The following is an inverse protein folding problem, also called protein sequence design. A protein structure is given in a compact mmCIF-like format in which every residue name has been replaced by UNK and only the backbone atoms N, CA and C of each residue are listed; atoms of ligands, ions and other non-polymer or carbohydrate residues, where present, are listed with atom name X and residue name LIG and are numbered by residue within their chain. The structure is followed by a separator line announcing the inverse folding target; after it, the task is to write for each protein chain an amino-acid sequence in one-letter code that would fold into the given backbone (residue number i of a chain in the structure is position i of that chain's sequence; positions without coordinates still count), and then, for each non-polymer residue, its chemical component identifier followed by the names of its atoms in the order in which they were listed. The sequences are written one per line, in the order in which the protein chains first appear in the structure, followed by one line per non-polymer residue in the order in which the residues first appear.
data_IF_084126924421
#
_entry.id   IF_084126924421
#
_cell.length_a   1.000
_cell.length_b   1.000
_cell.length_c   1.000
_cell.angle_alpha   90.00
_cell.angle_beta   90.00
_cell.angle_gamma   90.00
#
_symmetry.space_group_name_H-M   'P 1'
#
loop_
_entity.id
_entity.type
_entity.pdbx_description
1 polymer ?
#
# COMPACT_ATOMS: atom_id res chain seq x y z
N UNK A 1 12.88 -11.13 -8.44
CA UNK A 1 11.72 -9.68 -9.01
C UNK A 1 10.55 -10.39 -8.52
N UNK A 2 9.76 -9.34 -8.13
CA UNK A 2 8.44 -9.69 -8.38
C UNK A 2 7.39 -9.50 -8.93
N UNK A 3 6.71 -10.36 -9.21
CA UNK A 3 5.81 -10.28 -10.24
C UNK A 3 4.02 -10.04 -10.15
N UNK A 4 3.77 -8.97 -10.16
CA UNK A 4 2.63 -8.39 -10.24
C UNK A 4 2.08 -8.67 -11.73
N UNK A 5 2.02 -9.04 -12.44
CA UNK A 5 1.50 -9.37 -13.75
C UNK A 5 -0.11 -9.20 -13.61
N UNK A 6 -0.67 -10.50 -12.12
CA UNK A 6 -1.63 -10.94 -12.06
C UNK A 6 -2.88 -10.16 -12.08
N UNK A 7 -2.29 -8.52 -11.37
CA UNK A 7 -3.33 -7.60 -11.21
C UNK A 7 -3.41 -6.59 -12.82
N UNK A 8 -2.72 -6.73 -13.59
CA UNK A 8 -2.42 -5.99 -14.67
C UNK A 8 -3.89 -5.61 -15.53
N UNK A 9 -4.86 -6.95 -15.69
CA UNK A 9 -6.00 -6.92 -15.58
C UNK A 9 -7.04 -5.97 -15.49
N UNK A 10 -6.60 -5.31 -13.85
CA UNK A 10 -7.28 -3.94 -13.29
C UNK A 10 -6.68 -3.01 -13.42
N UNK A 11 -5.58 -2.42 -14.28
CA UNK A 11 -5.22 -1.30 -15.10
C UNK A 11 -6.46 -0.44 -15.69
N UNK A 12 -6.54 0.52 -14.97
CA UNK A 12 -7.18 1.90 -15.70
C UNK A 12 -6.07 2.85 -16.57
N UNK A 13 -6.67 2.95 -18.18
CA UNK A 13 -5.50 3.99 -18.63
C UNK A 13 -5.46 5.36 -17.80
N UNK A 14 -6.38 5.84 -17.00
CA UNK A 14 -6.45 7.08 -15.90
C UNK A 14 -7.31 7.05 -15.00
N UNK A 15 -7.19 7.96 -14.01
CA UNK A 15 -8.40 8.01 -12.52
C UNK A 15 -9.35 9.16 -13.23
N UNK A 16 -9.17 9.29 -14.13
CA UNK A 16 -10.26 10.13 -15.27
C UNK A 16 -11.25 8.92 -16.12
N UNK A 17 -10.86 8.01 -15.92
CA UNK A 17 -12.21 6.57 -16.40
C UNK A 17 -13.04 5.95 -15.46
N UNK A 18 -13.89 6.02 -15.63
CA UNK A 18 -14.89 4.85 -14.51
C UNK A 18 -14.83 3.59 -15.03
N UNK A 19 -14.28 3.24 -13.93
CA UNK A 19 -14.26 1.57 -13.81
C UNK A 19 -15.52 0.67 -13.81
N UNK A 20 -15.43 -0.43 -14.77
CA UNK A 20 -16.66 -1.42 -14.62
C UNK A 20 -17.25 -1.59 -13.66
N UNK A 21 -18.56 -2.11 -13.36
CA UNK A 21 -19.34 -2.08 -11.87
C UNK A 21 -18.53 -3.38 -11.40
N UNK A 22 -18.50 -4.36 -12.19
CA UNK A 22 -17.67 -5.53 -11.95
C UNK A 22 -16.40 -5.84 -11.47
N UNK A 23 -15.66 -4.51 -11.52
CA UNK A 23 -13.99 -4.55 -11.83
C UNK A 23 -14.24 -4.65 -10.51
N UNK A 24 -12.85 -5.95 -9.78
CA UNK A 24 -12.92 -5.90 -8.64
C UNK A 24 -11.75 -4.80 -7.53
N UNK A 25 -10.85 -4.25 -8.61
CA UNK A 25 -9.82 -3.52 -8.59
C UNK A 25 -9.51 -2.53 -8.93
N UNK A 26 -9.32 -1.50 -9.13
CA UNK A 26 -9.12 -0.01 -9.84
C UNK A 26 -7.84 0.68 -9.81
N UNK A 27 -6.82 0.06 -10.47
CA UNK A 27 -5.04 0.44 -10.85
C UNK A 27 -4.90 1.73 -11.79
N UNK A 28 -4.16 2.73 -11.36
CA UNK A 28 -3.57 3.74 -12.56
C UNK A 28 -2.38 3.87 -12.43
N UNK A 29 -1.72 4.16 -13.30
CA UNK A 29 -0.54 3.65 -13.56
C UNK A 29 0.18 4.94 -12.96
N UNK A 30 1.40 4.84 -12.82
CA UNK A 30 2.43 5.92 -12.26
C UNK A 30 3.30 6.43 -12.63
N UNK A 31 3.59 7.45 -13.27
CA UNK A 31 5.34 7.87 -14.23
C UNK A 31 6.63 7.32 -13.33
N UNK A 32 7.07 6.81 -14.15
CA UNK A 32 8.56 6.80 -13.38
C UNK A 32 9.09 8.26 -12.78
N UNK A 33 9.01 9.16 -13.54
CA UNK A 33 9.16 11.05 -12.86
C UNK A 33 8.80 10.80 -11.53
N UNK A 34 7.34 10.60 -11.70
CA UNK A 34 6.54 11.31 -10.51
C UNK A 34 7.32 10.06 -9.27
N UNK A 35 7.49 9.16 -9.22
CA UNK A 35 8.01 7.79 -8.60
C UNK A 35 9.36 8.38 -8.02
N UNK A 36 10.42 8.79 -8.93
CA UNK A 36 11.40 9.53 -8.32
C UNK A 36 11.96 10.35 -8.12
N UNK A 37 10.76 11.48 -8.17
CA UNK A 37 10.11 12.84 -7.21
C UNK A 37 9.98 12.53 -6.36
N UNK A 38 8.98 11.69 -5.83
CA UNK A 38 8.41 11.62 -4.51
C UNK A 38 10.13 10.95 -3.91
N UNK A 39 10.89 9.72 -4.47
CA UNK A 39 11.81 9.60 -3.19
C UNK A 39 13.03 10.36 -3.56
N UNK A 40 13.11 11.18 -4.61
CA UNK A 40 14.06 12.88 -3.98
C UNK A 40 13.37 14.12 -3.09
N UNK A 41 12.34 13.64 -2.92
CA UNK A 41 11.67 14.62 -1.58
C UNK A 41 11.84 13.62 -0.79
N UNK A 42 11.73 12.63 -0.62
CA UNK A 42 12.05 11.84 0.70
C UNK A 42 13.50 11.51 1.18
N UNK A 43 14.40 12.22 0.03
CA UNK A 43 15.69 11.67 0.03
C UNK A 43 16.15 10.30 0.49
N UNK A 44 15.04 9.20 0.18
CA UNK A 44 15.21 7.97 0.19
C UNK A 44 14.45 6.86 -0.97
N UNK A 45 15.00 6.01 -1.27
CA UNK A 45 14.51 5.19 -2.40
C UNK A 45 13.15 4.40 -1.57
N UNK A 46 12.10 4.25 -2.52
CA UNK A 46 10.84 3.27 -2.25
C UNK A 46 11.27 1.54 -1.88
N UNK A 47 11.20 1.09 -1.01
CA UNK A 47 11.33 -0.73 -0.88
C UNK A 47 11.68 -0.75 -2.14
N UNK A 48 12.09 -2.02 -2.76
CA UNK A 48 12.55 -2.46 -3.91
C UNK A 48 10.88 -3.05 -5.01
N UNK A 49 10.79 -3.80 -3.72
CA UNK A 49 9.26 -4.70 -4.13
C UNK A 49 7.79 -3.72 -4.24
N UNK A 50 7.66 -2.09 -3.84
CA UNK A 50 7.26 -1.72 -3.93
C UNK A 50 7.43 -0.22 -5.15
N UNK A 51 8.52 -0.28 -4.99
CA UNK A 51 9.19 0.30 -6.79
C UNK A 51 8.53 -0.06 -7.53
N UNK A 52 9.09 -1.79 -7.48
CA UNK A 52 8.59 -2.15 -8.97
C UNK A 52 7.29 -2.75 -8.97
N UNK A 53 6.19 -2.50 -7.67
CA UNK A 53 4.57 -2.36 -7.88
C UNK A 53 4.38 -1.23 -8.96
N UNK A 54 4.75 0.20 -8.18
CA UNK A 54 4.31 1.20 -9.19
C UNK A 54 5.00 0.76 -10.43
N UNK A 55 5.92 0.61 -10.72
CA UNK A 55 6.53 0.39 -12.08
C UNK A 55 5.74 -0.74 -13.34
N UNK A 56 4.75 -1.52 -12.59
CA UNK A 56 4.66 -2.68 -13.23
C UNK A 56 2.80 -2.49 -13.32
N UNK A 57 2.53 -1.60 -12.17
CA UNK A 57 0.72 -1.62 -11.98
C UNK A 57 0.45 -0.13 -11.54
N UNK A 58 1.34 0.17 -10.54
CA UNK A 58 1.02 1.77 -10.33
C UNK A 58 0.35 1.99 -8.59
N UNK A 59 -0.46 2.52 -8.39
CA UNK A 59 -1.39 2.69 -6.98
C UNK A 59 -2.53 2.85 -7.45
N UNK A 60 -3.62 3.04 -6.65
CA UNK A 60 -5.27 2.53 -6.26
C UNK A 60 -5.54 2.16 -5.37
N UNK A 61 -6.81 0.87 -5.62
CA UNK A 61 -7.67 0.59 -4.61
C UNK A 61 -8.14 -1.12 -5.24
N UNK A 62 -8.20 -1.63 -3.94
CA UNK A 62 -8.93 -3.12 -3.78
C UNK A 62 -9.87 -3.24 -3.34
N UNK A 63 -10.64 -3.05 -3.66
CA UNK A 63 -12.22 -2.85 -3.12
C UNK A 63 -12.69 -4.09 -2.80
N UNK A 64 -13.07 -4.01 -1.49
CA UNK A 64 -14.24 -5.42 -0.91
C UNK A 64 -15.35 -5.38 -1.54
N UNK A 65 -16.03 -6.68 -1.91
CA UNK A 65 -17.18 -6.85 -3.27
C UNK A 65 -18.70 -6.63 -1.71
N UNK A 66 -18.03 -6.35 -0.84
CA UNK A 66 -19.13 -6.04 0.33
C UNK A 66 -19.15 -4.37 0.81
N UNK A 67 -18.07 -3.91 0.62
CA UNK A 67 -18.08 -2.44 0.91
C UNK A 67 -17.01 -1.94 0.68
N UNK A 68 -17.62 -0.89 -0.87
CA UNK A 68 -17.05 0.25 -1.16
C UNK A 68 -16.77 1.60 -0.55
N UNK A 69 -17.28 1.02 1.07
CA UNK A 69 -17.41 2.59 1.55
C UNK A 69 -16.13 2.60 2.22
N UNK A 70 -15.14 1.73 3.08
CA UNK A 70 -13.82 1.72 3.15
C UNK A 70 -12.47 1.82 2.05
N UNK A 71 -12.17 2.92 2.12
CA UNK A 71 -10.64 2.79 1.81
C UNK A 71 -9.96 1.80 1.51
N UNK A 72 -9.62 1.39 0.56
CA UNK A 72 -8.50 -0.17 0.82
C UNK A 72 -7.67 0.62 -0.26
N UNK A 73 -6.72 1.46 -0.63
CA UNK A 73 -5.74 1.99 -1.39
C UNK A 73 -4.17 1.78 -0.78
N UNK A 74 -3.64 1.24 -2.26
CA UNK A 74 -1.97 1.33 -2.16
C UNK A 74 -1.93 2.63 -3.05
N UNK A 75 -1.30 2.91 -1.45
CA UNK A 75 -0.80 5.15 -2.04
C UNK A 75 -0.01 5.21 -3.47
N UNK A 76 -0.46 6.48 -3.90
CA UNK A 76 0.65 6.63 -5.03
C UNK A 76 1.75 7.18 -4.01
N UNK A 77 3.07 7.29 -4.56
CA UNK A 77 4.11 7.63 -4.47
C UNK A 77 4.42 9.16 -3.62
N UNK A 78 3.39 9.91 -4.20
CA UNK A 78 3.64 11.24 -3.55
C UNK A 78 2.20 10.97 -2.10
N UNK A 79 1.47 10.64 -2.13
CA UNK A 79 0.85 10.23 -0.80
C UNK A 79 1.72 9.74 0.69
N UNK A 80 2.58 8.74 -0.23
CA UNK A 80 3.44 8.04 0.55
C UNK A 80 4.67 8.90 1.82
N UNK A 81 4.86 9.94 0.21
CA UNK A 81 6.34 11.05 0.62
C UNK A 81 5.21 11.94 1.67
N UNK A 82 4.07 12.39 1.58
CA UNK A 82 3.19 12.97 2.32
C UNK A 82 3.12 12.65 3.36
N UNK A 83 2.87 12.00 3.78
CA UNK A 83 2.47 11.04 4.99
C UNK A 83 3.55 10.81 5.99
N UNK A 84 5.10 10.50 5.06
CA UNK A 84 6.58 9.80 5.61
C UNK A 84 6.96 11.57 6.46
N UNK A 85 6.93 12.71 5.53
CA UNK A 85 7.29 13.95 5.92
C UNK A 85 6.09 14.84 6.60
N UNK A 86 4.93 14.40 6.71
CA UNK A 86 4.09 15.12 8.23
C UNK A 86 3.40 16.00 7.07
N UNK A 87 3.63 16.02 5.45
CA UNK A 87 2.96 17.09 4.98
C UNK A 87 1.24 17.43 4.11
N UNK A 88 0.77 18.27 3.84
CA UNK A 88 -1.00 18.33 3.10
C UNK A 88 -1.81 18.04 4.25
N UNK A 89 -2.32 16.53 3.04
CA UNK A 89 -3.37 15.90 4.18
C UNK A 89 -2.76 15.19 5.91
N UNK A 90 -1.50 15.14 5.88
CA UNK A 90 -0.93 14.64 7.12
C UNK A 90 -0.21 15.40 7.62
N UNK A 91 -0.14 16.75 8.02
CA UNK A 91 0.16 17.77 8.54
C UNK A 91 0.13 17.59 9.97
N UNK A 92 -1.35 17.37 10.61
CA UNK A 92 -1.80 17.57 11.77
C UNK A 92 -2.50 15.64 12.40
N UNK A 93 -1.69 14.71 11.29
CA UNK A 93 -2.52 13.25 11.06
C UNK A 93 -1.38 12.71 12.24
N UNK A 94 -1.70 11.96 13.39
CA UNK A 94 -0.95 11.18 14.39
C UNK A 94 -0.12 10.13 14.25
N UNK A 95 -0.32 9.45 12.80
CA UNK A 95 0.05 8.41 11.90
C UNK A 95 1.33 9.05 11.59
N UNK A 96 1.54 10.41 10.68
CA UNK A 96 3.17 11.29 11.02
C UNK A 96 3.93 11.01 11.43
N UNK A 97 3.48 11.39 13.11
CA UNK A 97 4.58 11.46 14.03
C UNK A 97 4.77 9.87 14.44
N UNK A 98 3.90 8.80 14.24
CA UNK A 98 4.73 7.26 14.54
C UNK A 98 5.31 7.11 13.60
N UNK A 99 5.53 7.26 12.25
CA UNK A 99 6.50 6.73 11.39
C UNK A 99 7.47 7.25 11.56
N UNK A 100 7.40 8.83 11.72
CA UNK A 100 8.79 9.57 12.43
C UNK A 100 9.59 8.84 13.25
N UNK A 101 8.62 7.89 14.29
CA UNK A 101 9.44 7.66 15.50
C UNK A 101 9.87 6.11 15.07
N UNK A 102 9.30 5.50 13.96
CA UNK A 102 9.48 4.34 13.36
C UNK A 102 10.15 4.22 11.72
N UNK A 103 11.10 4.47 11.48
CA UNK A 103 11.21 4.81 10.18
C UNK A 103 11.70 3.42 9.65
N UNK A 104 11.80 2.82 10.23
CA UNK A 104 11.73 0.99 9.61
C UNK A 104 10.66 0.40 8.95
N UNK A 105 9.30 1.41 9.58
CA UNK A 105 8.04 0.62 8.63
C UNK A 105 8.04 1.71 7.70
N UNK A 106 7.45 1.33 6.95
CA UNK A 106 7.82 1.98 5.34
C UNK A 106 5.69 1.97 4.96
N UNK A 107 5.15 3.12 5.34
CA UNK A 107 3.54 2.93 4.74
C UNK A 107 3.20 2.91 3.24
N UNK A 108 2.42 1.74 3.03
CA UNK A 108 2.27 1.81 1.35
C UNK A 108 0.56 1.83 1.33
N UNK A 109 0.10 0.83 2.38
CA UNK A 109 -1.42 0.52 2.32
C UNK A 109 -2.53 0.99 3.26
N UNK A 110 -3.43 2.18 2.76
CA UNK A 110 -4.02 2.93 3.45
C UNK A 110 -5.65 1.91 3.54
N UNK A 111 -6.61 1.55 4.82
CA UNK A 111 -7.41 1.18 5.14
C UNK A 111 -8.31 2.30 6.24
N UNK A 112 -9.78 2.11 5.26
CA UNK A 112 -10.77 3.40 6.08
C UNK A 112 -9.20 4.90 6.63
N UNK A 113 -9.91 5.31 7.32
CA UNK A 113 -9.48 6.92 7.77
C UNK A 113 -8.14 6.47 8.44
N UNK A 114 -8.13 5.73 9.66
CA UNK A 114 -6.90 5.47 10.29
C UNK A 114 -5.95 4.15 10.43
N UNK A 115 -5.92 3.25 9.63
CA UNK A 115 -5.49 2.02 9.61
C UNK A 115 -4.39 2.07 8.34
N UNK A 116 -2.80 2.28 8.96
CA UNK A 116 -1.95 1.82 8.28
C UNK A 116 -1.11 0.64 7.88
N UNK A 117 -0.86 -0.38 6.90
CA UNK A 117 -0.24 -1.32 6.87
C UNK A 117 1.10 -0.42 5.78
N UNK A 118 2.04 -1.88 6.35
CA UNK A 118 3.48 -0.83 5.96
C UNK A 118 4.47 -2.48 5.89
N UNK A 119 5.72 -1.90 5.15
CA UNK A 119 6.47 -3.22 5.14
C UNK A 119 7.67 -2.84 6.75
N UNK A 120 8.05 -4.12 7.31
CA UNK A 120 8.94 -3.90 7.75
C UNK A 120 10.47 -3.86 7.30
N UNK A 121 11.67 -3.05 6.94
CA UNK A 121 11.93 -2.66 6.49
C UNK A 121 13.86 -3.27 7.61
N UNK A 122 13.63 -3.69 8.54
CA UNK A 122 14.31 -4.58 9.63
C UNK A 122 14.41 -5.24 9.37
N UNK A 123 13.49 -6.11 8.55
CA UNK A 123 13.44 -7.41 8.18
C UNK A 123 13.46 -7.68 6.84
N UNK A 124 14.82 -8.81 6.47
CA UNK A 124 14.72 -9.08 4.59
C UNK A 124 14.66 -10.18 4.77
N UNK A 125 13.97 -10.76 3.41
CA UNK A 125 13.81 -11.73 3.35
C UNK A 125 15.37 -12.67 2.40
N UNK A 126 15.62 -13.89 2.06
CA UNK A 126 16.67 -14.08 1.05
C UNK A 126 16.78 -13.50 -0.16
N UNK A 127 15.80 -12.79 -0.76
CA UNK A 127 15.27 -12.42 -2.10
C UNK A 127 15.43 -10.57 -2.06
N UNK A 128 15.59 -10.22 -0.92
CA UNK A 128 15.59 -8.90 -0.75
C UNK A 128 14.17 -8.00 -1.12
N UNK A 129 13.26 -8.50 -0.32
CA UNK A 129 11.92 -8.63 0.60
C UNK A 129 11.36 -8.18 1.88
N UNK A 130 10.60 -7.48 1.94
CA UNK A 130 10.51 -6.76 3.51
C UNK A 130 9.02 -7.56 3.75
N UNK A 131 8.95 -8.08 4.88
CA UNK A 131 7.31 -8.78 5.26
C UNK A 131 6.61 -7.38 5.18
N UNK A 132 5.27 -7.82 5.17
CA UNK A 132 3.92 -6.88 5.71
C UNK A 132 3.86 -7.07 6.91
N UNK A 133 3.47 -5.42 7.39
CA UNK A 133 3.73 -5.30 8.82
C UNK A 133 2.14 -4.61 9.20
N UNK A 134 1.38 -4.87 10.27
CA UNK A 134 0.44 -4.18 10.50
C UNK A 134 0.70 -4.15 12.34
N UNK A 135 1.32 -3.27 12.85
CA UNK A 135 1.29 -3.10 14.44
C UNK A 135 2.65 -3.90 14.89
N UNK A 136 3.20 -4.49 14.40
CA UNK A 136 3.82 -5.44 14.99
C UNK A 136 3.77 -7.21 14.50
N UNK A 137 2.58 -6.87 13.92
CA UNK A 137 1.70 -8.40 13.74
C UNK A 137 2.17 -8.41 12.13
N UNK A 138 2.56 -10.04 11.63
CA UNK A 138 2.96 -10.40 10.15
C UNK A 138 2.02 -10.48 9.35
N UNK A 139 2.02 -9.84 8.85
CA UNK A 139 0.65 -10.14 7.81
C UNK A 139 1.03 -10.87 6.60
N UNK A 140 2.27 -10.68 5.60
CA UNK A 140 2.44 -11.38 4.98
C UNK A 140 4.36 -11.54 4.79
N UNK A 141 4.76 -12.12 3.95
CA UNK A 141 6.55 -12.43 4.10
C UNK A 141 7.00 -11.62 2.71
N UNK A 142 5.95 -10.81 2.20
CA UNK A 142 6.23 -9.70 1.21
C UNK A 142 4.82 -8.99 0.54
N UNK A 143 5.33 -8.51 -0.26
CA UNK A 143 4.13 -7.30 -0.77
C UNK A 143 3.65 -8.04 -1.93
N UNK A 144 4.30 -8.85 -2.73
CA UNK A 144 3.51 -9.90 -3.82
C UNK A 144 2.52 -11.12 -2.97
N UNK A 145 3.55 -11.40 -1.59
CA UNK A 145 2.08 -12.53 -1.03
C UNK A 145 1.05 -11.98 -0.63
N UNK A 146 1.45 -10.88 -0.25
CA UNK A 146 0.52 -9.74 0.08
C UNK A 146 -0.81 -9.73 -0.66
N UNK A 147 -0.92 -8.90 -1.64
CA UNK A 147 -1.33 -8.70 -2.99
C UNK A 147 -1.86 -9.96 -3.15
N UNK A 148 -1.47 -11.03 -3.74
CA UNK A 148 -2.11 -12.31 -3.83
C UNK A 148 -3.10 -13.08 -2.88
N UNK A 149 -3.07 -12.99 -1.29
CA UNK A 149 -3.81 -12.96 -0.40
C UNK A 149 -5.52 -12.31 -0.65
N UNK A 150 -4.81 -10.61 -0.96
CA UNK A 150 -6.06 -9.65 -1.27
C UNK A 150 -6.67 -9.85 -2.38
N UNK A 151 -5.73 -10.46 -3.89
CA UNK A 151 -6.27 -10.64 -4.93
C UNK A 151 -7.95 -11.94 -4.70
N UNK A 152 -6.89 -13.12 -3.94
CA UNK A 152 -7.78 -14.45 -3.41
C UNK A 152 -9.18 -13.62 -2.55
N UNK A 153 -8.61 -13.11 -1.42
CA UNK A 153 -9.75 -13.06 -0.41
C UNK A 153 -9.59 -11.47 0.21
N UNK A 154 -10.40 -10.82 -0.23
CA UNK A 154 -10.21 -9.22 -0.44
C UNK A 154 -10.02 -8.29 1.18
N UNK A 155 -11.19 -9.07 2.36
CA UNK A 155 -11.14 -9.05 3.52
C UNK A 155 -10.11 -9.67 4.54
N UNK A 156 -9.41 -10.30 3.78
CA UNK A 156 -8.43 -11.33 4.80
C UNK A 156 -7.61 -10.44 5.62
N UNK A 157 -7.11 -9.40 5.47
CA UNK A 157 -6.36 -8.30 6.54
C UNK A 157 -7.16 -8.09 7.68
N UNK A 158 -8.21 -7.72 7.85
CA UNK A 158 -9.35 -7.50 8.70
C UNK A 158 -8.94 -8.21 9.88
N UNK A 159 -9.02 -9.25 10.05
CA UNK A 159 -8.62 -10.69 11.26
C UNK A 159 -7.61 -9.64 11.78
N UNK A 160 -6.47 -9.17 11.25
CA UNK A 160 -5.49 -8.15 11.99
C UNK A 160 -5.65 -6.96 12.43
N UNK A 161 -6.42 -6.11 11.67
CA UNK A 161 -6.64 -4.84 12.22
C UNK A 161 -7.79 -4.58 12.56
N UNK A 162 -9.23 -5.25 13.11
CA UNK A 162 -10.09 -5.88 13.62
C UNK A 162 -10.01 -6.77 15.39
N UNK A 163 -9.35 -6.61 16.43
CA UNK A 163 -9.75 -7.10 17.26
C UNK A 163 -10.88 -7.83 17.65
N UNK A 164 -11.58 -9.25 16.94
CA UNK A 164 -12.93 -9.53 17.76
C UNK A 164 -12.69 -9.29 18.84
N UNK A 165 -13.43 -8.17 19.37
CA UNK A 165 -13.77 -8.22 21.31
C UNK A 165 -14.65 -9.62 21.79
N UNK A 166 -13.48 -10.53 21.93
CA UNK A 166 -13.76 -11.56 22.74
C UNK A 166 -14.53 -11.10 23.89
N UNK A 167 -16.14 -11.23 23.89
CA UNK A 167 -16.84 -10.75 25.44
C UNK A 167 -17.03 -11.90 26.36
#
# INVERSE_FOLDING_TARGET
MCDFSFLKKYVLPSEHIQAPLDFKHEFYPVGKREMEAAEKRLNRKFPKELREFYLQIGYGFMWTVKDRMSINRIMDPDSVADLLLGENVYEDYYLADEFAEEPQLFPFFEVGDDIMISLDLSLETDNGNHPVDYTGLKVANSLEEFLRKLDAEQDYYVRFTYEEDED
#
